data_IF_988801403679
#
_entry.id   IF_988801403679
#
_cell.length_a   1.000
_cell.length_b   1.000
_cell.length_c   1.000
_cell.angle_alpha   90.00
_cell.angle_beta   90.00
_cell.angle_gamma   90.00
#
_symmetry.space_group_name_H-M   'P 1'
#
loop_
_entity.id
_entity.type
_entity.pdbx_description
1 polymer ?
#
# COMPACT_ATOMS: atom_id res chain seq x y z
N UNK A 1 53.02 39.73 23.93
CA UNK A 1 52.20 40.69 22.64
C UNK A 1 50.40 40.53 22.69
N UNK A 2 50.04 41.01 23.61
CA UNK A 2 48.42 41.41 23.40
C UNK A 2 47.36 41.33 21.93
N UNK A 3 46.56 40.76 22.26
CA UNK A 3 46.04 40.63 20.66
C UNK A 3 44.73 42.09 20.56
N UNK A 4 44.64 42.44 19.55
CA UNK A 4 43.30 43.79 19.36
C UNK A 4 42.04 43.37 19.76
N UNK A 5 41.26 43.65 20.80
CA UNK A 5 40.76 44.93 20.98
C UNK A 5 39.57 45.43 20.13
N UNK A 6 38.06 44.83 20.40
CA UNK A 6 37.14 45.57 20.44
C UNK A 6 36.26 46.40 19.13
N UNK A 7 34.74 45.67 19.14
CA UNK A 7 33.92 46.53 18.74
C UNK A 7 32.91 46.29 18.38
N UNK A 8 32.09 45.79 19.92
CA UNK A 8 30.46 46.09 20.03
C UNK A 8 29.25 45.98 19.22
N UNK A 9 29.01 44.92 19.81
CA UNK A 9 27.14 45.02 19.16
C UNK A 9 26.65 44.20 20.89
N UNK A 10 26.22 45.21 21.36
CA UNK A 10 25.16 45.36 22.42
C UNK A 10 24.10 44.61 22.50
N UNK A 11 23.72 43.24 23.08
CA UNK A 11 22.76 42.00 23.36
C UNK A 11 21.90 42.92 24.00
N UNK A 12 20.74 43.51 23.90
CA UNK A 12 19.39 43.99 24.78
C UNK A 12 19.15 42.53 25.11
N UNK A 13 18.95 42.34 26.30
CA UNK A 13 17.95 41.58 26.95
C UNK A 13 16.82 41.91 26.84
N UNK A 14 16.43 40.91 26.10
CA UNK A 14 14.21 41.22 25.75
C UNK A 14 13.78 40.29 26.73
N UNK A 15 12.86 40.64 28.02
CA UNK A 15 12.09 40.03 29.15
C UNK A 15 12.00 38.86 28.10
N UNK A 16 12.02 37.67 29.21
CA UNK A 16 11.35 36.79 28.83
C UNK A 16 9.82 36.83 29.30
N UNK A 17 9.05 37.71 27.97
CA UNK A 17 7.78 37.07 27.94
C UNK A 17 7.25 35.26 28.10
N UNK A 18 6.93 34.90 29.65
CA UNK A 18 6.37 33.61 29.39
C UNK A 18 5.45 33.16 28.74
N UNK A 19 5.39 32.74 27.56
CA UNK A 19 4.93 32.16 26.06
C UNK A 19 4.13 31.02 27.16
N UNK A 20 3.26 30.81 28.15
CA UNK A 20 2.46 30.07 28.62
C UNK A 20 2.02 29.01 27.14
N UNK A 21 2.88 28.83 26.55
CA UNK A 21 2.55 27.35 25.96
C UNK A 21 1.39 26.55 26.87
N UNK A 22 -0.25 26.46 26.44
CA UNK A 22 -0.63 25.59 26.52
C UNK A 22 -0.49 24.20 25.85
N UNK A 23 0.52 23.47 26.88
CA UNK A 23 0.71 22.08 27.05
C UNK A 23 -0.70 21.14 27.62
N UNK A 24 -1.45 21.09 26.24
CA UNK A 24 -2.46 20.29 25.98
C UNK A 24 -1.81 19.03 26.00
N UNK A 25 -1.47 17.79 26.98
CA UNK A 25 -1.34 16.61 27.21
C UNK A 25 -2.01 15.98 26.06
N UNK A 26 -1.51 15.16 24.68
CA UNK A 26 -1.73 14.51 23.47
C UNK A 26 -2.55 13.93 24.33
N UNK A 27 -3.64 13.85 24.08
CA UNK A 27 -4.69 12.91 24.15
C UNK A 27 -3.98 11.80 24.02
N UNK A 28 -4.03 10.85 24.92
CA UNK A 28 -4.01 9.51 24.46
C UNK A 28 -5.54 8.64 24.40
N UNK A 29 -5.30 8.29 22.61
CA UNK A 29 -6.76 7.78 22.17
C UNK A 29 -6.53 6.29 23.41
N UNK A 30 -8.09 5.66 23.38
CA UNK A 30 -8.60 4.69 23.71
C UNK A 30 -7.88 3.40 23.48
N UNK A 31 -6.75 3.45 22.68
CA UNK A 31 -6.01 2.62 22.30
C UNK A 31 -4.42 2.80 23.24
N UNK A 32 -4.52 3.78 23.86
CA UNK A 32 -2.98 4.04 24.61
C UNK A 32 -2.06 4.52 23.49
N UNK A 33 -2.52 5.21 22.15
CA UNK A 33 -1.75 5.87 21.27
C UNK A 33 -2.14 7.27 21.80
N UNK A 34 -0.74 7.94 21.75
CA UNK A 34 -0.22 9.26 21.48
C UNK A 34 0.49 9.79 20.39
N UNK A 35 0.19 11.11 19.85
CA UNK A 35 1.39 11.59 18.94
C UNK A 35 2.12 11.98 19.62
N UNK A 36 3.34 11.61 18.64
CA UNK A 36 4.71 11.43 18.62
C UNK A 36 5.71 10.44 19.69
N UNK A 37 4.64 9.34 19.98
CA UNK A 37 4.88 8.01 20.25
C UNK A 37 6.17 7.56 19.89
N UNK A 38 7.32 6.49 19.95
CA UNK A 38 8.03 5.77 19.23
C UNK A 38 7.04 5.02 18.71
N UNK A 39 7.41 3.95 17.60
CA UNK A 39 6.60 3.13 17.07
C UNK A 39 6.85 1.71 18.26
N UNK A 40 5.84 1.05 17.56
CA UNK A 40 5.80 -0.13 18.85
C UNK A 40 6.83 -1.21 18.97
N UNK A 41 7.71 -1.12 17.58
CA UNK A 41 8.73 -2.14 17.65
C UNK A 41 10.09 -1.64 18.18
N UNK A 42 10.25 -0.45 17.88
CA UNK A 42 11.40 0.67 18.09
C UNK A 42 12.86 0.23 19.07
N UNK A 43 12.25 0.06 20.17
CA UNK A 43 13.27 -0.67 21.23
C UNK A 43 13.97 -2.12 20.83
N UNK A 44 13.14 -3.28 20.27
CA UNK A 44 13.78 -4.16 19.66
C UNK A 44 14.52 -3.96 18.79
N UNK A 45 14.32 -2.72 17.74
CA UNK A 45 14.87 -2.81 16.71
C UNK A 45 16.52 -1.92 16.82
N UNK A 46 16.60 -1.44 17.70
CA UNK A 46 17.70 -0.41 18.56
C UNK A 46 18.26 -1.46 19.31
N UNK A 47 17.71 -2.74 20.27
CA UNK A 47 18.21 -3.66 21.10
C UNK A 47 19.98 -4.04 20.31
N UNK A 48 20.70 -4.40 21.37
CA UNK A 48 22.55 -4.74 20.33
C UNK A 48 22.13 -6.33 20.01
N UNK A 49 22.87 -6.35 19.02
CA UNK A 49 22.82 -7.59 18.07
C UNK A 49 23.68 -8.50 19.04
N UNK A 50 23.21 -9.73 19.13
CA UNK A 50 24.89 -10.20 19.52
C UNK A 50 25.38 -10.93 18.53
N UNK A 51 26.79 -11.07 18.58
CA UNK A 51 27.25 -11.61 17.74
C UNK A 51 27.24 -13.01 17.74
N UNK A 52 27.16 -14.33 16.83
CA UNK A 52 27.59 -15.82 16.75
C UNK A 52 28.32 -15.76 15.94
N UNK A 53 29.25 -16.94 16.66
CA UNK A 53 30.66 -17.52 15.87
C UNK A 53 30.86 -18.44 14.67
N UNK A 54 31.32 -17.93 14.25
CA UNK A 54 30.72 -18.72 12.24
C UNK A 54 32.51 -19.36 11.85
N UNK A 55 32.35 -20.64 11.60
CA UNK A 55 33.48 -20.92 10.79
C UNK A 55 33.35 -21.48 9.21
N UNK A 56 33.72 -20.55 8.15
CA UNK A 56 33.23 -20.62 6.75
C UNK A 56 34.25 -21.57 6.33
N UNK A 57 34.34 -22.36 5.23
CA UNK A 57 35.07 -22.67 4.41
C UNK A 57 36.36 -21.97 3.75
N UNK A 58 37.54 -22.08 3.96
CA UNK A 58 38.54 -21.48 3.71
C UNK A 58 38.38 -20.33 2.05
N UNK A 59 37.93 -20.81 1.00
CA UNK A 59 37.82 -20.01 0.13
C UNK A 59 36.58 -18.69 0.11
N UNK A 60 35.69 -19.17 0.96
CA UNK A 60 35.10 -17.83 1.49
C UNK A 60 35.39 -17.00 2.73
N UNK A 61 36.28 -17.84 3.72
CA UNK A 61 36.86 -17.22 4.77
C UNK A 61 37.89 -15.65 3.73
N UNK A 62 38.25 -16.47 2.74
CA UNK A 62 39.63 -15.46 2.48
C UNK A 62 39.01 -14.02 1.92
N UNK A 63 37.83 -14.20 1.50
CA UNK A 63 37.20 -13.26 1.03
C UNK A 63 36.75 -11.88 1.87
N UNK A 64 37.07 -12.50 3.55
CA UNK A 64 36.89 -11.56 4.39
C UNK A 64 37.07 -10.95 5.16
N UNK A 65 38.11 -9.37 4.42
CA UNK A 65 38.95 -8.49 4.55
C UNK A 65 39.05 -7.81 5.83
N UNK A 66 37.34 -7.16 5.63
CA UNK A 66 36.74 -6.39 6.42
C UNK A 66 34.98 -6.75 6.18
N UNK A 67 34.13 -6.65 6.87
CA UNK A 67 32.76 -6.68 7.33
C UNK A 67 32.30 -6.79 5.96
N UNK A 68 31.76 -8.24 5.47
CA UNK A 68 31.68 -8.73 4.49
C UNK A 68 29.81 -9.11 3.99
N UNK A 69 28.93 -8.69 3.51
CA UNK A 69 28.15 -9.11 3.12
C UNK A 69 27.58 -10.01 2.22
N UNK A 70 26.98 -11.32 2.54
CA UNK A 70 26.94 -12.22 1.13
C UNK A 70 25.25 -12.45 1.11
N UNK A 71 25.15 -12.52 0.00
CA UNK A 71 24.02 -13.40 -0.43
C UNK A 71 23.79 -14.50 -0.87
N UNK A 72 23.00 -15.36 -0.30
CA UNK A 72 23.14 -16.33 -0.57
C UNK A 72 21.70 -16.76 -1.38
N UNK A 73 21.13 -17.37 -2.52
CA UNK A 73 20.52 -17.11 -3.55
C UNK A 73 20.67 -18.52 -4.46
N UNK A 74 19.43 -18.89 -5.32
CA UNK A 74 18.73 -19.43 -6.40
C UNK A 74 19.09 -18.21 -8.01
N UNK A 75 19.71 -18.54 -8.73
CA UNK A 75 19.28 -17.47 -9.79
C UNK A 75 17.45 -17.71 -10.65
N UNK A 76 17.43 -19.35 -10.25
CA UNK A 76 15.88 -19.52 -10.66
C UNK A 76 14.88 -18.93 -9.57
N UNK A 77 15.07 -18.93 -8.64
CA UNK A 77 14.14 -18.42 -7.34
C UNK A 77 13.80 -16.97 -7.55
N UNK A 78 12.20 -16.96 -7.69
CA UNK A 78 11.17 -16.04 -7.47
C UNK A 78 11.84 -15.10 -6.65
N UNK A 79 11.68 -15.36 -5.34
CA UNK A 79 12.16 -14.50 -4.15
C UNK A 79 13.49 -13.85 -4.22
N UNK A 80 14.52 -14.78 -5.02
CA UNK A 80 15.98 -13.67 -5.03
C UNK A 80 15.69 -13.25 -6.21
N UNK A 81 15.09 -13.47 -7.12
CA UNK A 81 14.88 -12.49 -8.81
C UNK A 81 14.72 -11.12 -7.75
N UNK A 82 13.49 -11.01 -7.25
CA UNK A 82 12.46 -10.11 -6.05
C UNK A 82 13.41 -9.45 -5.91
N UNK A 83 14.84 -10.08 -4.55
CA UNK A 83 15.20 -9.80 -3.52
C UNK A 83 16.33 -8.63 -4.47
N UNK A 84 17.23 -9.14 -5.37
CA UNK A 84 18.33 -8.81 -5.91
C UNK A 84 18.45 -7.11 -6.02
N UNK A 85 17.40 -6.41 -6.82
CA UNK A 85 17.51 -5.02 -7.32
C UNK A 85 17.73 -4.72 -5.76
N UNK A 86 17.03 -4.55 -4.79
CA UNK A 86 17.67 -4.02 -3.41
C UNK A 86 18.88 -4.16 -2.86
N UNK A 87 19.75 -5.76 -3.16
CA UNK A 87 21.00 -5.78 -2.74
C UNK A 87 22.04 -5.46 -3.61
N UNK A 88 21.85 -4.49 -4.92
CA UNK A 88 22.45 -4.05 -5.76
C UNK A 88 22.42 -2.12 -4.96
N UNK A 89 20.88 -1.43 -5.45
CA UNK A 89 21.29 -0.29 -4.39
C UNK A 89 21.85 -0.21 -3.00
N UNK A 90 21.25 -1.56 -2.41
CA UNK A 90 22.25 -1.55 -1.07
C UNK A 90 24.34 -1.34 -1.50
N UNK A 91 24.46 -2.06 -2.21
CA UNK A 91 25.80 -2.65 -2.08
C UNK A 91 26.34 -0.94 -2.94
N UNK A 92 25.57 -0.09 -3.62
CA UNK A 92 26.19 1.20 -4.37
C UNK A 92 26.35 2.41 -2.99
N UNK A 93 24.85 1.88 -2.11
CA UNK A 93 25.06 2.79 -0.85
C UNK A 93 26.38 2.86 0.44
N UNK A 94 26.54 1.31 -0.05
CA UNK A 94 27.25 1.02 1.25
C UNK A 94 28.99 0.12 0.71
N UNK A 95 29.08 0.20 0.00
CA UNK A 95 30.32 -0.54 -0.67
C UNK A 95 31.67 0.31 0.35
N UNK A 96 31.81 1.41 0.46
CA UNK A 96 32.57 2.05 1.63
C UNK A 96 32.55 1.72 2.72
N UNK A 97 31.50 0.56 3.02
CA UNK A 97 31.73 0.26 4.50
C UNK A 97 31.36 -1.50 4.74
N UNK A 98 30.78 -1.80 3.73
CA UNK A 98 30.87 -3.30 3.32
C UNK A 98 31.27 -3.90 2.36
N UNK A 99 32.04 -4.78 2.20
CA UNK A 99 32.21 -5.72 1.26
C UNK A 99 30.68 -6.52 1.01
N UNK A 100 30.63 -7.18 -0.86
CA UNK A 100 29.57 -7.48 -1.07
C UNK A 100 29.72 -8.46 -1.84
N UNK A 101 29.65 -9.83 -1.49
CA UNK A 101 29.47 -11.05 -2.05
C UNK A 101 28.24 -12.34 -2.65
N UNK A 102 27.90 -12.41 -3.56
CA UNK A 102 27.19 -12.87 -4.31
C UNK A 102 27.10 -14.63 -4.07
N UNK A 103 26.64 -15.39 -3.36
CA UNK A 103 26.96 -17.23 -3.35
C UNK A 103 25.56 -17.73 -3.85
N UNK A 104 26.11 -18.27 -5.19
CA UNK A 104 25.19 -18.93 -5.85
C UNK A 104 24.84 -20.51 -5.40
N UNK A 105 23.80 -20.86 -4.99
CA UNK A 105 23.32 -22.02 -4.88
C UNK A 105 24.42 -23.47 -5.29
N UNK A 106 24.35 -24.54 -4.61
CA UNK A 106 25.00 -25.95 -5.36
C UNK A 106 24.29 -26.05 -6.42
N UNK A 107 22.70 -25.76 -6.38
CA UNK A 107 22.02 -26.28 -7.76
C UNK A 107 21.83 -25.47 -9.05
N UNK A 108 22.98 -24.42 -8.62
CA UNK A 108 22.86 -23.38 -9.78
C UNK A 108 23.95 -23.70 -10.98
N UNK A 109 23.80 -23.67 -12.25
CA UNK A 109 24.28 -23.40 -13.60
C UNK A 109 25.73 -22.37 -13.78
N UNK A 110 26.47 -22.42 -14.37
CA UNK A 110 27.20 -20.94 -14.40
C UNK A 110 26.43 -20.25 -15.42
N UNK A 111 25.54 -20.72 -16.81
CA UNK A 111 24.65 -19.91 -17.62
C UNK A 111 23.95 -18.92 -16.68
N UNK A 112 23.27 -20.06 -15.52
CA UNK A 112 21.94 -19.04 -14.54
C UNK A 112 22.83 -18.02 -13.93
N UNK A 113 23.68 -18.19 -13.27
CA UNK A 113 24.62 -17.30 -12.84
C UNK A 113 25.01 -16.17 -13.28
N UNK A 114 25.59 -16.25 -14.74
CA UNK A 114 25.79 -15.32 -15.23
C UNK A 114 24.40 -14.44 -16.01
N UNK A 115 23.57 -15.27 -16.40
CA UNK A 115 22.03 -14.60 -16.69
C UNK A 115 21.93 -13.72 -15.17
N UNK A 116 21.44 -13.80 -14.77
CA UNK A 116 20.98 -13.50 -12.97
C UNK A 116 21.85 -12.20 -13.18
N UNK A 117 23.05 -12.14 -13.06
CA UNK A 117 24.11 -10.89 -12.95
C UNK A 117 23.77 -10.17 -14.49
N UNK A 118 23.89 -10.46 -15.45
CA UNK A 118 23.17 -9.44 -16.65
C UNK A 118 22.13 -9.10 -16.13
N UNK A 119 20.72 -9.85 -16.01
CA UNK A 119 19.68 -9.41 -15.85
C UNK A 119 19.27 -8.34 -15.00
N UNK A 120 20.07 -8.75 -13.89
CA UNK A 120 19.83 -7.39 -12.76
C UNK A 120 20.89 -6.25 -12.25
N UNK A 121 22.24 -6.76 -13.27
CA UNK A 121 23.35 -5.83 -12.83
C UNK A 121 23.69 -5.88 -11.61
N UNK A 122 24.08 -7.27 -11.25
CA UNK A 122 24.90 -7.83 -10.08
C UNK A 122 26.27 -7.26 -10.80
N UNK A 123 27.05 -6.33 -10.14
CA UNK A 123 28.66 -5.96 -10.13
C UNK A 123 29.09 -6.66 -9.12
N UNK A 124 28.77 -6.79 -7.88
CA UNK A 124 30.07 -7.27 -7.03
C UNK A 124 30.38 -8.58 -6.96
N UNK A 125 31.56 -9.81 -6.93
CA UNK A 125 31.89 -11.20 -6.66
C UNK A 125 30.34 -11.84 -6.60
N UNK A 126 31.04 -12.58 -7.64
CA UNK A 126 29.80 -13.93 -7.24
C UNK A 126 30.71 -14.97 -7.55
N UNK A 127 30.29 -16.16 -6.22
CA UNK A 127 30.78 -17.63 -6.23
C UNK A 127 29.74 -18.57 -6.17
N UNK A 128 29.85 -19.88 -6.82
CA UNK A 128 29.20 -20.89 -7.02
C UNK A 128 29.51 -22.01 -5.44
N UNK A 129 28.84 -21.83 -4.83
CA UNK A 129 28.59 -23.19 -3.83
C UNK A 129 28.67 -24.37 -3.79
N UNK A 130 29.22 -24.83 -5.54
CA UNK A 130 29.41 -26.40 -5.86
C UNK A 130 29.15 -27.16 -5.04
N UNK A 131 29.56 -27.19 -3.95
CA UNK A 131 29.47 -28.18 -2.87
C UNK A 131 28.66 -28.16 -1.83
N UNK A 132 28.01 -26.96 -1.74
CA UNK A 132 27.15 -26.90 -0.75
C UNK A 132 27.72 -26.32 0.63
N UNK A 133 28.97 -26.05 0.78
CA UNK A 133 29.64 -25.60 2.24
C UNK A 133 29.55 -25.16 2.38
N UNK A 134 29.26 -23.33 1.96
CA UNK A 134 28.91 -22.29 2.37
C UNK A 134 27.39 -22.56 2.94
N UNK A 135 26.11 -23.31 2.11
CA UNK A 135 24.95 -23.40 2.90
C UNK A 135 25.12 -23.78 3.89
N UNK A 136 25.73 -24.88 4.14
CA UNK A 136 25.76 -26.05 4.81
C UNK A 136 26.63 -25.04 6.58
N UNK A 137 27.64 -24.14 6.58
CA UNK A 137 28.08 -23.11 7.35
C UNK A 137 27.38 -22.06 7.74
N UNK A 138 26.26 -21.95 6.85
CA UNK A 138 25.42 -21.03 7.08
C UNK A 138 24.25 -21.16 7.97
N UNK A 139 24.12 -22.30 7.95
CA UNK A 139 22.66 -23.45 8.44
C UNK A 139 21.54 -22.92 7.27
N UNK A 140 21.72 -22.53 6.18
CA UNK A 140 20.49 -22.02 5.11
C UNK A 140 19.75 -22.43 4.93
N UNK A 141 18.50 -21.94 5.39
CA UNK A 141 17.25 -22.98 5.19
C UNK A 141 16.57 -22.64 4.31
N UNK A 142 16.83 -21.37 3.49
CA UNK A 142 16.02 -20.91 2.20
C UNK A 142 17.00 -19.83 1.41
N UNK A 143 16.13 -19.37 0.74
CA UNK A 143 17.02 -18.84 -0.10
C UNK A 143 16.05 -17.50 -0.71
N UNK A 144 15.99 -16.44 -0.43
CA UNK A 144 17.39 -15.92 -0.33
C UNK A 144 17.73 -15.62 0.86
N UNK A 145 19.12 -16.04 1.46
CA UNK A 145 19.35 -15.47 3.18
C UNK A 145 21.13 -14.69 2.55
N UNK A 146 20.85 -13.73 3.91
CA UNK A 146 21.65 -12.57 3.68
C UNK A 146 22.21 -12.68 5.18
N UNK A 147 23.70 -12.42 5.13
CA UNK A 147 24.26 -11.87 6.11
C UNK A 147 25.71 -11.32 6.28
N UNK A 148 25.92 -10.49 7.29
CA UNK A 148 26.92 -9.84 7.54
C UNK A 148 28.46 -10.65 8.21
N UNK A 149 29.40 -10.85 7.71
CA UNK A 149 30.67 -11.36 8.52
C UNK A 149 31.22 -10.42 8.86
N UNK A 150 32.16 -10.13 9.99
CA UNK A 150 33.24 -9.41 10.60
C UNK A 150 34.48 -11.02 9.94
N UNK A 151 35.46 -9.99 9.83
CA UNK A 151 36.56 -10.85 9.41
C UNK A 151 36.82 -11.22 10.75
N UNK A 152 38.11 -12.67 11.19
CA UNK A 152 38.48 -13.23 12.33
C UNK A 152 39.14 -12.52 12.99
N UNK A 153 38.92 -12.48 14.36
CA UNK A 153 40.41 -11.56 15.09
C UNK A 153 41.77 -12.34 14.13
N UNK A 154 42.94 -11.37 14.50
CA UNK A 154 44.19 -12.08 13.76
C UNK A 154 44.39 -13.56 14.06
N UNK A 155 45.32 -14.54 13.21
CA UNK A 155 45.24 -15.65 13.27
C UNK A 155 43.72 -16.78 13.80
N UNK A 156 42.55 -16.18 13.80
CA UNK A 156 41.28 -17.08 14.15
C UNK A 156 41.05 -17.50 12.72
N UNK A 157 40.29 -18.77 13.56
CA UNK A 157 39.37 -19.98 12.38
C UNK A 157 38.07 -19.58 11.92
N UNK A 158 37.73 -18.26 13.24
CA UNK A 158 36.20 -18.44 13.89
C UNK A 158 36.05 -16.75 13.06
N UNK A 159 35.06 -16.29 12.41
CA UNK A 159 34.46 -15.01 11.93
C UNK A 159 33.40 -15.18 12.78
N UNK A 160 32.96 -13.73 12.97
CA UNK A 160 31.38 -13.19 13.77
C UNK A 160 30.26 -12.57 13.12
N UNK A 161 29.61 -13.63 13.14
CA UNK A 161 28.15 -13.04 11.83
C UNK A 161 27.36 -11.97 12.68
N UNK A 162 27.19 -10.95 11.92
CA UNK A 162 26.88 -9.39 12.81
C UNK A 162 25.19 -9.22 12.77
N UNK A 163 24.66 -10.13 12.08
CA UNK A 163 23.48 -10.36 11.55
C UNK A 163 22.79 -11.44 10.83
N UNK A 164 21.79 -11.78 10.78
CA UNK A 164 20.83 -13.18 10.18
C UNK A 164 19.67 -12.77 10.07
N UNK A 165 19.45 -12.90 8.62
CA UNK A 165 18.21 -12.86 8.43
C UNK A 165 18.33 -14.18 6.95
N UNK A 166 16.61 -14.89 6.66
CA UNK A 166 16.05 -14.98 5.12
C UNK A 166 15.73 -13.33 5.13
N UNK A 167 16.63 -13.06 3.72
CA UNK A 167 16.43 -11.71 2.87
C UNK A 167 15.18 -11.36 2.30
N UNK A 168 14.51 -10.51 2.54
CA UNK A 168 13.20 -9.40 2.18
C UNK A 168 13.35 -8.47 1.57
N UNK A 169 12.09 -8.09 0.58
CA UNK A 169 12.39 -6.72 0.40
C UNK A 169 12.24 -5.91 1.10
N UNK A 170 13.03 -4.98 1.07
CA UNK A 170 12.76 -3.72 2.79
C UNK A 170 13.85 -4.11 3.76
N UNK A 171 14.02 -5.38 3.86
CA UNK A 171 15.20 -5.42 5.02
C UNK A 171 16.59 -4.64 5.13
N UNK A 172 17.03 -3.88 4.38
CA UNK A 172 18.32 -3.19 3.95
C UNK A 172 17.95 -2.45 5.15
N UNK A 173 17.17 -1.68 5.63
CA UNK A 173 16.70 -0.37 6.62
C UNK A 173 16.88 -1.21 7.92
N UNK A 174 16.25 -2.60 8.22
CA UNK A 174 16.57 -2.89 9.17
C UNK A 174 18.33 -3.36 9.48
N UNK A 175 19.18 -4.24 8.40
CA UNK A 175 20.11 -4.42 8.55
C UNK A 175 21.29 -3.36 8.74
N UNK A 176 20.62 -2.36 8.42
CA UNK A 176 21.99 -0.72 8.46
C UNK A 176 21.53 -0.37 10.19
N UNK A 177 20.08 -0.46 10.83
CA UNK A 177 19.91 -0.33 11.70
C UNK A 177 20.87 -1.28 13.24
N UNK A 178 20.69 -2.48 12.74
CA UNK A 178 21.76 -3.59 13.65
C UNK A 178 23.52 -3.29 13.40
N UNK A 179 23.72 -3.19 12.30
CA UNK A 179 25.17 -2.63 12.26
C UNK A 179 25.38 -1.33 12.55
N UNK A 180 25.01 0.21 12.59
CA UNK A 180 25.21 1.68 12.71
C UNK A 180 23.74 2.25 13.62
N UNK A 181 23.23 1.67 15.08
CA UNK A 181 22.68 2.21 15.80
C UNK A 181 22.37 3.56 16.21
N UNK A 182 23.52 4.38 16.29
CA UNK A 182 23.63 5.49 15.87
C UNK A 182 23.62 6.50 14.78
N UNK A 183 24.21 6.23 13.63
CA UNK A 183 23.91 6.45 12.53
C UNK A 183 23.18 5.93 11.26
N UNK A 184 22.72 5.24 11.60
CA UNK A 184 22.07 3.95 10.64
C UNK A 184 20.87 4.48 10.25
N UNK A 185 19.70 6.30 10.52
CA UNK A 185 19.17 6.91 9.91
C UNK A 185 19.05 7.25 9.29
N UNK A 186 19.68 8.13 8.38
CA UNK A 186 20.61 8.66 6.89
C UNK A 186 21.25 7.79 6.30
N UNK A 187 21.61 6.45 6.45
CA UNK A 187 21.86 5.33 5.70
C UNK A 187 20.84 4.60 5.40
N UNK A 188 19.52 4.61 6.32
CA UNK A 188 18.52 3.40 6.28
C UNK A 188 17.34 4.50 5.25
N UNK A 189 17.20 6.05 5.80
CA UNK A 189 16.11 6.37 5.11
C UNK A 189 17.14 8.50 4.02
N UNK A 190 17.71 8.10 3.13
CA UNK A 190 18.08 9.05 2.49
C UNK A 190 16.91 9.34 2.17
N UNK A 191 17.07 10.81 2.53
CA UNK A 191 16.28 11.85 1.72
C UNK A 191 15.55 11.66 0.37
N UNK A 192 14.40 11.98 0.42
CA UNK A 192 13.58 11.97 -0.74
C UNK A 192 14.03 10.60 -1.88
N UNK A 193 14.12 9.13 -1.11
CA UNK A 193 14.38 8.13 -1.39
C UNK A 193 12.74 6.91 -0.65
N UNK A 194 11.88 7.12 -1.74
CA UNK A 194 10.87 5.35 -1.02
C UNK A 194 11.54 4.24 -1.13
N UNK A 195 11.22 3.87 0.39
CA UNK A 195 12.04 2.61 0.60
C UNK A 195 10.77 1.51 0.71
N UNK A 196 9.79 1.22 0.22
CA UNK A 196 8.47 0.74 0.59
C UNK A 196 8.10 0.32 2.09
N UNK A 197 6.53 -0.46 1.61
CA UNK A 197 5.87 -0.08 3.38
C UNK A 197 6.75 -1.04 3.85
N UNK A 198 7.41 -2.56 3.94
CA UNK A 198 7.95 -3.35 4.37
C UNK A 198 9.27 -2.73 5.26
N UNK A 199 9.85 -1.77 5.01
CA UNK A 199 11.06 -0.83 5.51
C UNK A 199 10.48 -0.39 6.87
N UNK A 200 8.82 0.48 6.70
CA UNK A 200 8.54 1.09 7.63
C UNK A 200 7.75 0.48 8.73
N UNK A 201 7.40 -1.51 8.35
CA UNK A 201 6.88 -2.21 9.22
C UNK A 201 7.83 -2.55 10.28
N UNK A 202 9.34 -2.74 10.12
CA UNK A 202 10.03 -2.99 10.93
C UNK A 202 9.91 -2.08 12.23
N UNK A 203 9.11 -1.19 12.40
CA UNK A 203 9.33 -0.52 13.76
C UNK A 203 7.61 -0.36 13.81
N UNK A 204 7.23 0.02 12.97
CA UNK A 204 5.46 0.28 12.95
C UNK A 204 4.67 -0.68 12.70
N UNK A 205 4.63 -1.88 13.33
CA UNK A 205 4.23 -3.29 13.31
C UNK A 205 2.38 -2.97 13.45
N UNK A 206 1.93 -2.31 13.87
CA UNK A 206 0.78 -1.86 14.36
C UNK A 206 0.09 -1.36 13.01
N UNK A 207 0.68 -0.30 12.80
CA UNK A 207 0.10 0.64 11.45
C UNK A 207 0.29 -0.53 10.46
N UNK A 208 1.47 -1.22 10.27
CA UNK A 208 1.95 -1.86 9.18
C UNK A 208 0.80 -3.15 9.07
N UNK A 209 0.25 -4.01 10.03
CA UNK A 209 -0.80 -4.54 10.04
C UNK A 209 -2.33 -4.33 9.80
N UNK A 210 -2.94 -2.88 10.48
CA UNK A 210 -3.72 -2.25 9.87
C UNK A 210 -3.83 -1.70 8.16
N UNK A 211 -2.88 -1.65 7.78
CA UNK A 211 -2.68 -1.40 6.34
C UNK A 211 -2.71 -2.23 5.67
N UNK A 212 -2.01 -3.65 5.91
CA UNK A 212 -2.10 -5.29 5.42
C UNK A 212 -3.23 -5.47 5.17
N UNK A 213 -4.59 -4.89 5.92
CA UNK A 213 -6.14 -5.42 5.49
C UNK A 213 -6.61 -4.48 5.17
N UNK A 214 -6.38 -3.63 4.62
CA UNK A 214 -7.03 -2.06 3.49
C UNK A 214 -7.04 -2.72 2.10
N UNK A 215 -7.78 -1.92 1.34
CA UNK A 215 -8.01 -2.11 0.15
C UNK A 215 -6.08 -1.39 -0.98
N UNK A 216 -5.65 -0.60 -0.04
CA UNK A 216 -4.58 0.21 -0.77
C UNK A 216 -3.29 -1.22 -0.75
N UNK A 217 -3.67 -1.99 0.47
CA UNK A 217 -2.57 -3.02 0.52
C UNK A 217 -2.87 -3.99 -0.56
N UNK A 218 -3.43 -4.09 -1.39
CA UNK A 218 -4.09 -5.15 -2.59
C UNK A 218 -4.42 -4.02 -3.98
N UNK A 219 -4.10 -2.52 -3.94
CA UNK A 219 -4.51 -2.33 -5.31
C UNK A 219 -3.55 -2.53 -6.35
N UNK A 220 -2.58 -3.09 -6.54
CA UNK A 220 -1.60 -2.92 -7.72
C UNK A 220 -2.31 -4.85 -8.14
N UNK A 221 -2.13 -5.60 -6.84
CA UNK A 221 -3.24 -7.20 -7.56
C UNK A 221 -4.22 -6.94 -8.19
N UNK A 222 -4.89 -5.55 -8.24
CA UNK A 222 -6.68 -5.64 -8.89
C UNK A 222 -6.32 -5.37 -10.28
N UNK A 223 -4.89 -4.74 -10.50
CA UNK A 223 -4.64 -4.72 -12.10
C UNK A 223 -4.56 -5.68 -12.92
N UNK A 224 -3.71 -6.94 -12.05
CA UNK A 224 -3.89 -8.13 -12.55
C UNK A 224 -4.77 -8.31 -13.22
N UNK A 225 -6.02 -9.47 -12.53
CA UNK A 225 -7.22 -9.67 -12.37
C UNK A 225 -8.11 -8.66 -13.71
N UNK A 226 -7.31 -7.24 -14.37
CA UNK A 226 -7.78 -6.96 -15.03
C UNK A 226 -7.14 -6.32 -16.65
N UNK A 227 -6.03 -7.34 -16.20
CA UNK A 227 -5.01 -6.66 -17.62
C UNK A 227 -4.31 -5.32 -17.67
N UNK A 228 -4.66 -4.86 -16.58
CA UNK A 228 -4.06 -3.17 -16.50
C UNK A 228 -2.74 -2.93 -15.63
N UNK A 229 -1.89 -3.90 -15.66
CA UNK A 229 -0.85 -3.87 -14.13
C UNK A 229 0.31 -3.10 -15.29
N UNK A 230 0.25 -3.26 -17.10
CA UNK A 230 1.39 -1.88 -17.35
C UNK A 230 0.39 -0.81 -18.29
N UNK A 231 -1.22 -0.41 -17.65
CA UNK A 231 -1.33 0.38 -18.44
C UNK A 231 -0.92 1.86 -17.28
N UNK A 232 -0.35 3.18 -17.51
CA UNK A 232 0.41 3.59 -16.85
C UNK A 232 -1.29 4.94 -16.20
N UNK A 233 -2.09 4.66 -16.94
CA UNK A 233 -3.34 5.55 -16.87
C UNK A 233 -3.77 4.92 -15.25
N UNK A 234 -3.47 3.49 -14.92
CA UNK A 234 -4.10 2.60 -13.92
C UNK A 234 -2.92 2.41 -12.47
N UNK A 235 -1.71 2.08 -13.14
CA UNK A 235 -0.93 1.87 -12.38
C UNK A 235 -0.42 3.27 -11.07
N UNK A 236 -0.67 4.48 -12.11
CA UNK A 236 -0.16 5.23 -11.23
C UNK A 236 -1.12 6.03 -10.15
N UNK A 237 -1.76 5.42 -10.18
CA UNK A 237 -2.98 5.20 -8.59
C UNK A 237 -2.75 4.07 -7.86
N UNK A 238 -2.07 3.10 -8.26
CA UNK A 238 -2.45 1.73 -7.65
C UNK A 238 -1.11 0.90 -7.15
N UNK A 239 0.15 2.13 -7.10
CA UNK A 239 1.59 1.67 -6.78
C UNK A 239 1.99 3.33 -5.90
N UNK A 240 2.87 3.09 -5.56
CA UNK A 240 3.82 4.30 -4.65
C UNK A 240 4.64 5.05 -5.77
N UNK A 241 4.63 6.40 -5.42
CA UNK A 241 5.66 7.24 -6.15
C UNK A 241 5.82 6.91 -7.65
N UNK A 242 4.80 6.52 -8.57
CA UNK A 242 5.05 6.60 -10.07
C UNK A 242 5.32 7.91 -10.65
N UNK A 243 6.15 8.13 -11.43
CA UNK A 243 6.57 9.47 -11.68
C UNK A 243 7.66 10.32 -10.91
N UNK A 244 7.89 9.38 -10.12
CA UNK A 244 8.59 9.83 -9.00
C UNK A 244 10.54 9.84 -9.15
N UNK A 245 11.38 10.29 -8.90
CA UNK A 245 12.91 9.82 -9.39
C UNK A 245 13.08 8.61 -8.54
N UNK A 246 13.13 8.06 -7.46
CA UNK A 246 12.98 6.85 -6.74
C UNK A 246 12.09 6.13 -6.88
N UNK A 247 10.98 6.34 -7.20
CA UNK A 247 9.66 5.95 -6.97
C UNK A 247 9.24 4.85 -8.00
N UNK A 248 8.43 4.05 -7.84
CA UNK A 248 7.91 3.20 -9.01
C UNK A 248 8.04 2.81 -10.49
N UNK A 249 8.85 1.81 -10.88
CA UNK A 249 8.79 2.23 -12.77
C UNK A 249 8.00 1.07 -13.17
N UNK A 250 7.25 1.75 -13.92
CA UNK A 250 6.37 0.93 -14.68
C UNK A 250 6.80 -0.13 -15.62
N UNK A 251 6.51 -1.45 -15.57
CA UNK A 251 6.90 -2.71 -16.08
C UNK A 251 7.57 -3.64 -14.29
N UNK A 252 8.23 -2.92 -13.55
CA UNK A 252 8.65 -3.18 -12.45
C UNK A 252 7.87 -4.02 -11.30
N UNK A 253 7.47 -5.14 -12.29
CA UNK A 253 6.27 -5.86 -11.32
C UNK A 253 6.72 -6.62 -9.98
N UNK A 254 7.76 -7.01 -9.98
CA UNK A 254 8.44 -7.17 -8.22
C UNK A 254 9.01 -6.17 -7.11
N UNK A 255 8.70 -4.90 -7.77
CA UNK A 255 9.17 -3.60 -6.80
C UNK A 255 8.38 -4.03 -5.48
N UNK A 256 9.53 -3.64 -4.42
CA UNK A 256 8.70 -3.00 -2.89
C UNK A 256 7.57 -1.84 -2.83
N UNK A 257 7.75 -1.10 -3.75
CA UNK A 257 6.78 -0.14 -4.25
C UNK A 257 4.89 -0.03 -5.10
N UNK A 258 4.85 -1.57 -5.26
CA UNK A 258 3.98 -2.24 -5.26
C UNK A 258 3.28 -1.61 -4.46
N UNK A 259 1.70 -1.37 -4.75
CA UNK A 259 0.55 -1.22 -3.91
C UNK A 259 0.54 -0.02 -3.48
N UNK A 260 -0.83 1.29 -2.68
CA UNK A 260 -0.54 2.58 -2.52
C UNK A 260 -0.26 1.79 -0.79
N UNK A 261 1.15 2.43 -0.24
CA UNK A 261 2.13 2.29 0.59
C UNK A 261 1.54 3.48 1.55
N UNK A 262 2.86 3.47 2.86
CA UNK A 262 2.79 4.30 3.35
C UNK A 262 3.29 5.76 3.01
N UNK A 263 4.67 5.68 1.98
CA UNK A 263 4.86 6.37 1.67
C UNK A 263 4.39 7.60 0.22
N UNK A 264 3.07 6.61 0.40
CA UNK A 264 1.98 7.32 -0.95
C UNK A 264 1.36 8.58 -0.20
N UNK A 265 1.13 8.46 1.08
CA UNK A 265 0.38 9.26 1.96
C UNK A 265 1.27 10.61 2.79
N UNK A 266 2.55 9.46 3.80
CA UNK A 266 3.52 9.90 4.30
C UNK A 266 4.99 10.48 3.74
N UNK A 267 5.09 10.69 2.14
CA UNK A 267 6.13 11.10 1.68
C UNK A 267 7.59 10.05 1.30
N UNK A 268 8.29 10.16 0.99
CA UNK A 268 9.29 9.34 0.68
C UNK A 268 10.63 9.27 1.94
N UNK A 269 10.84 7.82 2.64
CA UNK A 269 11.28 7.88 4.13
C UNK A 269 10.61 8.12 4.96
N UNK A 270 9.35 8.81 5.03
CA UNK A 270 8.44 9.28 6.64
C UNK A 270 8.83 10.59 5.93
N UNK A 271 8.05 11.65 7.52
CA UNK A 271 8.65 12.31 8.11
C UNK A 271 8.90 11.17 9.83
N UNK A 272 10.32 11.89 10.23
CA UNK A 272 10.78 11.18 11.23
C UNK A 272 10.98 11.89 12.24
N UNK A 273 11.11 13.22 11.87
CA UNK A 273 11.30 14.34 12.82
C UNK A 273 10.09 14.73 13.73
N UNK A 274 9.31 13.67 13.84
CA UNK A 274 7.70 14.04 14.85
C UNK A 274 6.63 14.65 14.09
N UNK A 275 7.28 15.48 12.87
CA UNK A 275 5.95 16.35 12.49
C UNK A 275 4.91 15.15 11.75
N UNK A 276 3.88 15.31 11.57
CA UNK A 276 2.69 15.00 10.61
C UNK A 276 2.60 15.74 9.68
N UNK A 277 2.94 14.77 8.26
CA UNK A 277 2.37 15.25 6.91
C UNK A 277 1.06 15.29 6.59
N UNK A 278 0.32 16.50 6.18
CA UNK A 278 -1.10 16.58 5.91
C UNK A 278 -1.02 15.75 4.70
N UNK A 279 -1.43 14.68 4.70
CA UNK A 279 -2.24 13.82 3.56
C UNK A 279 -3.35 14.19 2.69
N UNK A 280 -4.08 14.75 2.94
CA UNK A 280 -5.50 15.45 2.68
C UNK A 280 -5.41 15.50 0.86
N UNK A 281 -4.11 16.37 0.59
CA UNK A 281 -3.81 16.47 -0.71
C UNK A 281 -3.53 15.61 -1.87
N UNK A 282 -2.76 14.49 -0.97
CA UNK A 282 -1.88 12.95 -1.86
C UNK A 282 -3.81 12.14 -2.28
N UNK A 283 -4.73 12.30 -1.49
CA UNK A 283 -6.07 11.72 -1.26
C UNK A 283 -6.69 11.95 -2.99
N UNK A 284 -6.75 13.26 -2.99
CA UNK A 284 -7.44 13.63 -4.18
C UNK A 284 -6.59 13.35 -5.79
N UNK A 285 -5.67 13.17 -5.40
CA UNK A 285 -4.70 12.58 -6.69
C UNK A 285 -4.68 11.34 -7.44
N UNK A 286 -5.66 10.11 -6.79
CA UNK A 286 -6.18 9.24 -7.14
C UNK A 286 -7.81 9.02 -6.82
N UNK A 287 -8.28 10.34 -5.95
CA UNK A 287 -9.83 10.19 -5.50
C UNK A 287 -10.40 11.35 -5.49
N UNK A 288 -10.79 11.54 -7.06
CA UNK A 288 -11.28 12.94 -8.26
C UNK A 288 -13.01 12.03 -8.48
N UNK A 289 -13.47 13.03 -9.09
CA UNK A 289 -14.55 12.79 -9.76
C UNK A 289 -14.57 11.92 -10.92
N UNK A 290 -13.67 11.76 -11.70
CA UNK A 290 -13.42 10.42 -12.30
C UNK A 290 -13.00 9.57 -12.05
N UNK A 291 -12.54 8.79 -10.73
CA UNK A 291 -12.43 7.87 -10.01
C UNK A 291 -12.62 7.31 -9.07
N UNK A 292 -13.44 8.05 -8.52
CA UNK A 292 -14.37 7.97 -7.49
C UNK A 292 -15.73 8.69 -6.98
N UNK A 293 -16.42 7.98 -6.47
CA UNK A 293 -17.96 7.96 -6.39
C UNK A 293 -17.80 9.06 -5.26
N UNK A 294 -18.28 10.29 -5.88
CA UNK A 294 -18.28 11.51 -4.49
C UNK A 294 -17.58 11.61 -3.74
N UNK A 295 -16.46 11.23 -3.55
CA UNK A 295 -15.36 11.15 -2.59
C UNK A 295 -14.91 13.15 -2.42
N UNK A 296 -15.15 12.99 -1.17
CA UNK A 296 -14.37 13.66 -0.41
C UNK A 296 -13.19 13.30 0.70
N UNK A 297 -12.35 14.27 0.76
CA UNK A 297 -11.64 13.82 2.17
C UNK A 297 -12.39 13.69 3.44
N UNK A 298 -13.22 14.29 3.33
CA UNK A 298 -13.64 14.31 4.32
C UNK A 298 -14.45 12.93 4.81
N UNK A 299 -14.93 12.21 4.19
CA UNK A 299 -15.85 10.80 3.35
C UNK A 299 -14.92 10.08 3.81
N UNK A 300 -13.44 10.32 2.85
CA UNK A 300 -12.63 9.70 3.33
C UNK A 300 -11.74 8.94 4.57
N UNK A 301 -11.47 10.20 5.37
CA UNK A 301 -10.14 9.70 6.46
C UNK A 301 -11.17 9.09 7.75
N UNK A 302 -12.11 8.89 8.06
CA UNK A 302 -12.70 8.00 8.78
C UNK A 302 -12.94 6.75 8.78
N UNK A 303 -12.55 6.18 7.58
CA UNK A 303 -12.27 4.32 7.05
C UNK A 303 -10.27 4.72 7.12
N UNK A 304 -9.47 5.40 7.56
CA UNK A 304 -8.41 5.14 7.69
C UNK A 304 -7.84 5.37 9.22
N UNK A 305 -8.01 4.16 9.90
CA UNK A 305 -7.50 3.79 11.54
C UNK A 305 -6.13 3.16 11.07
N UNK A 306 -5.19 3.85 11.53
CA UNK A 306 -3.34 2.83 11.60
C UNK A 306 -3.74 1.60 13.18
N UNK A 307 -5.09 1.85 13.65
CA UNK A 307 -4.80 0.88 14.56
C UNK A 307 -6.22 -0.20 14.55
N UNK A 308 -6.75 -0.18 13.08
CA UNK A 308 -8.07 -0.89 12.62
C UNK A 308 -7.60 -2.51 12.92
N UNK A 309 -6.29 -3.17 13.09
CA UNK A 309 -6.06 -4.63 13.52
C UNK A 309 -5.86 -4.50 14.84
N UNK A 310 -5.36 -3.97 15.80
CA UNK A 310 -5.33 -4.05 17.25
C UNK A 310 -6.43 -4.65 17.81
N UNK A 311 -6.04 -6.06 18.83
CA UNK A 311 -6.65 -6.64 19.51
C UNK A 311 -7.48 -7.98 18.28
N UNK A 312 -7.72 -7.95 17.22
CA UNK A 312 -7.30 -9.25 15.89
C UNK A 312 -6.83 -10.04 16.11
N UNK A 313 -7.47 -11.38 16.36
CA UNK A 313 -6.78 -13.01 16.31
C UNK A 313 -6.28 -12.91 15.03
N UNK A 314 -5.26 -13.76 14.80
CA UNK A 314 -4.54 -14.21 13.34
C UNK A 314 -5.89 -14.63 12.49
N UNK A 315 -6.78 -15.13 12.73
CA UNK A 315 -8.22 -15.58 12.42
C UNK A 315 -8.64 -14.77 11.82
N UNK A 316 -8.93 -13.73 12.18
CA UNK A 316 -9.77 -12.31 11.91
C UNK A 316 -9.39 -11.80 10.68
N UNK A 317 -7.68 -11.56 10.66
CA UNK A 317 -7.04 -10.90 9.67
C UNK A 317 -7.18 -12.00 8.69
N UNK A 318 -7.33 -12.85 8.57
CA UNK A 318 -6.76 -14.03 7.45
C UNK A 318 -8.02 -13.77 6.60
N UNK A 319 -9.41 -14.01 7.53
CA UNK A 319 -10.48 -13.43 6.69
C UNK A 319 -11.16 -12.16 5.99
N UNK A 320 -10.41 -11.47 7.05
CA UNK A 320 -10.72 -10.00 6.42
C UNK A 320 -9.34 -9.66 4.87
N UNK A 321 -8.28 -10.63 5.19
CA UNK A 321 -7.42 -10.73 3.77
C UNK A 321 -8.12 -11.72 2.35
N UNK A 322 -8.75 -12.77 2.80
CA UNK A 322 -9.49 -13.36 2.03
C UNK A 322 -11.02 -12.91 1.50
N UNK A 323 -11.41 -11.79 1.93
CA UNK A 323 -12.71 -10.83 1.87
C UNK A 323 -11.91 -9.73 0.21
N UNK A 324 -10.34 -9.22 1.21
CA UNK A 324 -10.10 -8.06 0.07
C UNK A 324 -9.88 -8.96 -0.89
N UNK A 325 -9.30 -9.97 -1.06
CA UNK A 325 -8.55 -10.81 -2.05
C UNK A 325 -9.39 -11.33 -2.92
N UNK A 326 -11.08 -11.71 -2.34
CA UNK A 326 -12.14 -12.08 -3.23
C UNK A 326 -12.80 -11.15 -3.89
N UNK A 327 -12.58 -9.94 -3.65
CA UNK A 327 -13.26 -8.69 -3.90
C UNK A 327 -14.53 -8.19 -3.55
N UNK A 328 -14.83 -9.23 -1.69
CA UNK A 328 -16.18 -9.16 -1.63
C UNK A 328 -15.79 -8.28 0.04
N UNK A 329 -14.70 -8.06 -0.31
CA UNK A 329 -14.45 -6.21 1.43
C UNK A 329 -15.79 -5.28 1.21
N UNK A 330 -16.18 -4.82 2.44
CA UNK A 330 -16.53 -3.84 2.58
C UNK A 330 -15.90 -2.36 1.81
N UNK A 331 -16.35 -1.79 0.54
CA UNK A 331 -15.74 -0.46 0.27
C UNK A 331 -16.56 0.51 0.48
N UNK A 332 -16.47 1.30 1.33
CA UNK A 332 -17.37 2.46 2.29
C UNK A 332 -17.01 3.41 1.22
N UNK A 333 -16.26 3.82 0.38
CA UNK A 333 -16.26 5.06 -0.25
C UNK A 333 -16.65 5.00 -1.61
N UNK A 334 -17.53 3.69 -1.93
CA UNK A 334 -18.59 3.67 -2.91
C UNK A 334 -19.94 3.93 -2.46
N UNK A 335 -20.18 4.27 -1.13
CA UNK A 335 -21.54 4.45 -0.72
C UNK A 335 -21.77 5.82 -1.22
N UNK A 336 -23.11 5.79 -1.54
CA UNK A 336 -23.76 7.08 -1.90
C UNK A 336 -23.94 7.91 -0.54
N UNK A 337 -23.87 9.52 -0.69
CA UNK A 337 -24.66 10.32 0.58
C UNK A 337 -25.69 10.09 1.29
N UNK A 338 -26.11 10.56 2.33
CA UNK A 338 -27.08 10.64 2.61
C UNK A 338 -28.12 11.59 1.86
N UNK A 339 -29.42 10.44 1.54
CA UNK A 339 -30.90 11.62 0.88
C UNK A 339 -31.44 10.48 0.43
N UNK A 340 -32.55 11.48 0.48
CA UNK A 340 -34.11 10.96 -0.22
C UNK A 340 -34.05 10.51 -1.38
N UNK A 341 -34.88 9.54 -1.90
CA UNK A 341 -34.68 9.22 -3.28
C UNK A 341 -36.06 10.17 -3.98
N UNK A 342 -35.81 10.41 -4.91
CA UNK A 342 -37.56 11.35 -5.53
C UNK A 342 -38.23 10.78 -6.38
N UNK A 343 -37.63 9.69 -7.22
CA UNK A 343 -37.72 8.64 -7.91
C UNK A 343 -37.93 8.93 -9.46
N UNK A 344 -38.10 7.58 -10.19
CA UNK A 344 -37.95 8.64 -11.78
C UNK A 344 -39.17 9.06 -12.18
N UNK A 345 -40.00 9.29 -11.58
CA UNK A 345 -41.32 10.57 -12.44
C UNK A 345 -40.83 11.73 -12.22
N UNK A 346 -39.92 11.91 -10.61
CA UNK A 346 -39.57 13.14 -10.91
C UNK A 346 -38.35 13.99 -11.87
N UNK A 347 -37.35 12.90 -11.96
CA UNK A 347 -36.96 12.73 -12.96
C UNK A 347 -36.99 13.10 -14.55
N UNK A 348 -38.02 12.98 -14.68
CA UNK A 348 -38.38 13.06 -15.92
C UNK A 348 -38.79 14.35 -16.92
N UNK A 349 -39.28 15.15 -15.31
CA UNK A 349 -39.77 16.90 -15.65
C UNK A 349 -38.82 17.21 -16.50
N UNK A 350 -37.21 16.84 -16.19
CA UNK A 350 -36.08 17.39 -16.69
C UNK A 350 -35.20 16.60 -17.35
N UNK A 351 -35.76 15.33 -17.53
CA UNK A 351 -34.67 14.39 -18.29
C UNK A 351 -35.90 12.99 -18.63
N UNK A 352 -36.67 13.59 -19.61
CA UNK A 352 -37.84 12.74 -20.33
C UNK A 352 -37.50 11.86 -21.42
N UNK A 353 -36.06 11.90 -21.94
CA UNK A 353 -35.49 11.24 -23.20
C UNK A 353 -35.19 10.15 -22.21
N UNK A 354 -34.17 10.09 -21.24
CA UNK A 354 -33.64 9.26 -20.06
C UNK A 354 -34.44 8.18 -19.34
N UNK A 355 -35.51 9.19 -18.72
CA UNK A 355 -36.94 8.18 -18.45
C UNK A 355 -37.48 7.54 -18.97
N UNK A 356 -37.98 7.50 -20.45
CA UNK A 356 -38.09 6.88 -21.51
C UNK A 356 -37.31 5.35 -21.76
N UNK A 357 -36.21 5.73 -21.79
CA UNK A 357 -35.30 4.69 -22.56
C UNK A 357 -35.17 3.83 -21.31
N UNK A 358 -35.08 3.98 -19.71
CA UNK A 358 -34.95 3.46 -18.93
C UNK A 358 -36.10 2.60 -18.77
N UNK A 359 -37.78 3.04 -18.70
CA UNK A 359 -38.65 2.91 -18.53
C UNK A 359 -38.70 1.45 -19.95
N UNK A 360 -37.77 1.18 -20.99
CA UNK A 360 -37.71 0.02 -21.64
C UNK A 360 -36.78 -0.50 -22.07
N UNK A 361 -36.02 -0.67 -20.35
CA UNK A 361 -34.69 -1.39 -20.04
C UNK A 361 -34.91 -2.50 -19.10
N UNK A 362 -34.32 -3.42 -18.94
CA UNK A 362 -34.44 -4.38 -17.84
C UNK A 362 -34.27 -3.54 -16.25
N UNK A 363 -33.76 -2.47 -16.33
CA UNK A 363 -33.44 -2.21 -14.74
C UNK A 363 -35.11 -1.28 -14.61
N UNK A 364 -35.78 -1.17 -15.77
CA UNK A 364 -37.15 -0.27 -15.21
C UNK A 364 -38.14 -0.98 -15.19
N UNK A 365 -37.74 -2.54 -15.39
CA UNK A 365 -38.64 -3.91 -15.69
C UNK A 365 -38.42 -4.49 -14.31
N UNK A 366 -37.21 -4.29 -13.17
CA UNK A 366 -36.51 -5.21 -12.61
C UNK A 366 -37.42 -5.95 -11.79
N UNK A 367 -38.26 -4.84 -10.94
CA UNK A 367 -38.83 -5.28 -9.61
C UNK A 367 -40.34 -5.70 -10.20
N UNK A 368 -40.40 -5.96 -11.42
CA UNK A 368 -41.73 -6.56 -12.04
C UNK A 368 -41.33 -8.10 -11.94
N UNK A 369 -39.83 -8.19 -12.08
CA UNK A 369 -39.83 -9.68 -12.43
C UNK A 369 -39.73 -10.40 -10.98
N UNK A 370 -39.85 -10.10 -9.74
CA UNK A 370 -40.03 -10.64 -8.63
C UNK A 370 -41.23 -11.35 -8.07
N UNK A 371 -41.47 -12.68 -7.57
CA UNK A 371 -42.36 -13.27 -7.67
C UNK A 371 -43.00 -13.64 -5.93
N UNK A 372 -44.23 -13.29 -5.57
CA UNK A 372 -44.95 -13.91 -4.51
C UNK A 372 -43.97 -13.15 -3.25
N UNK A 373 -43.22 -13.80 -2.41
CA UNK A 373 -42.53 -13.39 -0.99
C UNK A 373 -41.27 -12.41 -1.54
N UNK A 374 -41.01 -12.56 -2.66
CA UNK A 374 -39.66 -11.92 -3.14
C UNK A 374 -40.05 -10.49 -3.30
N UNK A 375 -41.14 -9.79 -3.53
CA UNK A 375 -41.53 -8.66 -3.61
C UNK A 375 -41.65 -7.87 -2.74
N UNK A 376 -41.85 -8.27 -1.34
CA UNK A 376 -41.41 -7.58 -0.29
C UNK A 376 -40.23 -8.56 0.86
N UNK A 377 -39.30 -8.80 0.31
CA UNK A 377 -37.62 -9.34 0.82
C UNK A 377 -37.21 -8.12 0.69
N UNK A 378 -36.45 -7.65 1.49
CA UNK A 378 -35.38 -6.60 1.41
C UNK A 378 -34.09 -6.98 0.41
N UNK A 379 -33.96 -7.94 0.89
CA UNK A 379 -33.10 -8.86 -0.06
C UNK A 379 -32.98 -8.95 -1.02
N UNK A 380 -34.25 -9.52 -2.23
CA UNK A 380 -34.52 -9.09 -3.44
C UNK A 380 -34.61 -7.47 -3.76
N UNK A 381 -34.93 -7.14 -3.09
CA UNK A 381 -35.57 -5.35 -3.40
C UNK A 381 -33.92 -4.68 -3.56
N UNK A 382 -33.26 -4.80 -2.72
CA UNK A 382 -31.72 -4.38 -3.00
C UNK A 382 -31.35 -4.38 -4.58
N UNK A 383 -31.62 -5.76 -5.16
CA UNK A 383 -31.06 -5.62 -6.54
C UNK A 383 -32.26 -5.15 -7.79
N UNK A 384 -33.62 -5.10 -7.31
CA UNK A 384 -34.72 -4.99 -7.80
C UNK A 384 -35.52 -3.76 -8.04
N UNK A 385 -35.34 -2.36 -6.65
CA UNK A 385 -36.04 -1.70 -6.60
C UNK A 385 -34.79 -0.36 -6.08
N UNK A 386 -35.71 0.66 -6.80
CA UNK A 386 -34.30 2.04 -6.15
C UNK A 386 -35.00 2.32 -4.45
N UNK A 387 -33.95 2.35 -3.29
CA UNK A 387 -33.86 2.35 -2.42
C UNK A 387 -34.83 3.79 -1.85
N UNK A 388 -35.69 4.00 -0.77
CA UNK A 388 -36.63 5.39 -0.93
C UNK A 388 -35.67 5.97 0.08
N UNK A 389 -34.47 5.35 0.51
CA UNK A 389 -33.61 6.89 1.24
C UNK A 389 -31.91 5.57 1.07
N UNK A 390 -31.08 6.52 0.94
CA UNK A 390 -29.90 6.17 1.30
C UNK A 390 -28.76 6.89 2.90
N UNK A 391 -28.90 5.75 3.31
CA UNK A 391 -27.92 6.27 4.74
C UNK A 391 -26.15 5.39 4.64
N UNK A 392 -25.66 6.52 5.29
CA UNK A 392 -23.94 5.99 4.93
C UNK A 392 -24.05 4.42 5.83
N UNK A 393 -22.98 3.34 5.39
CA UNK A 393 -23.10 2.64 5.97
C UNK A 393 -24.25 1.27 6.41
N UNK A 394 -25.62 1.78 6.03
CA UNK A 394 -26.36 0.92 6.06
C UNK A 394 -27.24 -0.05 5.38
N UNK A 395 -27.65 -1.11 4.62
CA UNK A 395 -28.58 -1.54 3.99
C UNK A 395 -29.92 -0.87 3.72
N UNK A 396 -30.73 -0.56 2.71
CA UNK A 396 -31.66 -0.23 2.51
C UNK A 396 -33.21 -0.69 2.87
N UNK A 397 -33.71 -0.69 3.90
CA UNK A 397 -34.95 -1.25 4.24
C UNK A 397 -36.18 -0.98 3.48
N UNK A 398 -36.53 0.05 3.02
CA UNK A 398 -37.78 0.66 2.22
C UNK A 398 -37.02 0.85 0.53
N UNK A 399 -37.95 0.51 0.02
CA UNK A 399 -38.02 0.65 -1.63
C UNK A 399 -39.23 1.96 -2.55
N UNK A 400 -38.94 2.19 -3.10
CA UNK A 400 -40.02 2.92 -4.34
C UNK A 400 -40.23 1.69 -4.90
N UNK A 401 -41.90 1.86 -5.07
CA UNK A 401 -42.54 0.92 -5.72
C UNK A 401 -42.72 1.21 -7.47
N UNK A 402 -40.93 0.74 -8.02
CA UNK A 402 -40.67 1.14 -9.24
C UNK A 402 -38.90 0.03 -9.64
N UNK A 403 -38.82 -0.25 -10.65
CA UNK A 403 -37.70 -0.96 -10.34
C UNK A 403 -36.34 -0.38 -10.09
N UNK A 404 -35.17 -1.07 -10.58
CA UNK A 404 -34.14 -0.27 -10.37
C UNK A 404 -34.13 1.18 -11.29
N UNK A 405 -34.21 2.48 -10.45
CA UNK A 405 -34.50 3.46 -10.75
C UNK A 405 -32.87 4.48 -10.82
N UNK A 406 -33.23 5.53 -11.39
CA UNK A 406 -31.84 6.55 -12.07
C UNK A 406 -31.09 6.72 -10.51
N UNK A 407 -31.53 6.59 -9.20
CA UNK A 407 -30.85 6.95 -8.14
C UNK A 407 -29.79 5.62 -7.95
N UNK A 408 -30.75 4.29 -8.35
CA UNK A 408 -29.74 3.80 -7.84
C UNK A 408 -28.17 3.39 -8.55
N UNK A 409 -27.99 4.47 -9.64
CA UNK A 409 -27.00 4.42 -10.41
C UNK A 409 -26.31 5.94 -9.71
N UNK A 410 -27.15 6.74 -9.78
CA UNK A 410 -26.61 7.95 -9.51
C UNK A 410 -26.69 8.86 -8.49
N UNK A 411 -27.26 7.95 -7.21
CA UNK A 411 -27.65 8.17 -5.90
C UNK A 411 -28.83 9.72 -5.15
N UNK A 412 -28.81 9.60 -4.29
CA UNK A 412 -30.45 10.56 -3.91
C UNK A 412 -30.17 12.07 -4.43
N UNK A 413 -31.42 12.23 -5.23
CA UNK A 413 -31.78 13.20 -6.10
C UNK A 413 -32.32 14.03 -5.11
N UNK A 414 -32.51 14.30 -3.91
CA UNK A 414 -33.15 15.13 -3.36
C UNK A 414 -32.56 16.65 -3.52
N UNK A 415 -30.25 16.41 -3.16
CA UNK A 415 -30.42 17.76 -3.56
C UNK A 415 -30.49 18.40 -5.55
N UNK A 416 -30.44 17.31 -5.76
CA UNK A 416 -30.27 17.62 -7.29
C UNK A 416 -31.52 18.17 -7.30
N UNK A 417 -32.65 17.79 -6.85
CA UNK A 417 -34.32 18.36 -7.60
C UNK A 417 -34.40 19.69 -7.10
N UNK A 418 -34.27 19.76 -5.90
CA UNK A 418 -34.00 21.28 -5.49
C UNK A 418 -33.03 21.98 -6.03
N UNK A 419 -31.85 22.15 -6.36
CA UNK A 419 -30.99 22.61 -7.12
C UNK A 419 -30.25 21.95 -8.23
N UNK A 420 -30.24 21.83 -9.30
CA UNK A 420 -29.58 21.47 -10.21
C UNK A 420 -28.41 21.30 -10.14
N UNK A 421 -27.37 20.27 -10.03
CA UNK A 421 -25.78 21.10 -10.59
C UNK A 421 -25.22 19.32 -10.56
N UNK A 422 -24.25 19.76 -11.90
CA UNK A 422 -23.13 18.57 -12.39
C UNK A 422 -22.30 18.13 -11.24
N UNK A 423 -22.77 18.30 -9.84
CA UNK A 423 -21.59 17.96 -9.11
C UNK A 423 -22.44 17.74 -7.57
N UNK A 424 -23.83 17.48 -7.97
CA UNK A 424 -24.60 17.25 -7.03
C UNK A 424 -25.81 15.57 -7.51
N UNK A 425 -25.33 15.35 -7.85
CA UNK A 425 -25.48 13.97 -8.79
C UNK A 425 -24.43 13.71 -9.21
N UNK A 426 -24.52 11.85 -8.77
CA UNK A 426 -23.68 11.32 -9.84
C UNK A 426 -23.27 10.90 -11.18
N UNK A 427 -22.52 11.70 -12.35
CA UNK A 427 -22.61 11.77 -13.73
C UNK A 427 -21.72 10.19 -13.59
N UNK A 428 -22.83 9.37 -14.85
CA UNK A 428 -21.93 8.19 -15.32
C UNK A 428 -21.22 8.63 -16.92
N UNK A 429 -21.54 9.50 -17.32
CA UNK A 429 -20.59 9.90 -18.67
C UNK A 429 -19.15 10.08 -18.85
N UNK A 430 -18.78 10.60 -17.73
CA UNK A 430 -17.95 11.51 -17.44
C UNK A 430 -16.58 10.99 -16.61
N UNK A 431 -17.20 9.59 -15.87
CA UNK A 431 -16.31 8.79 -14.98
C UNK A 431 -15.62 7.79 -15.35
N UNK A 432 -14.69 7.30 -15.09
CA UNK A 432 -13.68 6.27 -15.31
C UNK A 432 -14.65 4.93 -15.31
N UNK A 433 -14.98 4.39 -16.41
CA UNK A 433 -15.89 2.85 -16.69
C UNK A 433 -15.27 2.02 -15.78
N UNK A 434 -13.97 1.56 -15.80
CA UNK A 434 -13.52 0.69 -14.80
C UNK A 434 -13.27 0.95 -13.12
N UNK A 435 -13.32 2.21 -12.52
CA UNK A 435 -13.73 2.54 -11.50
C UNK A 435 -14.54 2.68 -10.76
N UNK A 436 -15.59 3.52 -11.09
CA UNK A 436 -16.91 4.21 -11.11
C UNK A 436 -17.96 3.38 -11.23
N UNK A 437 -18.14 2.66 -12.96
CA UNK A 437 -19.31 2.13 -13.79
C UNK A 437 -19.33 0.77 -12.47
N UNK A 438 -18.06 0.19 -12.55
CA UNK A 438 -18.26 -1.41 -12.59
C UNK A 438 -18.89 -1.42 -11.05
N UNK A 439 -18.15 -0.15 -10.02
CA UNK A 439 -18.62 -0.83 -8.21
C UNK A 439 -20.32 -0.22 -8.53
N UNK A 440 -20.99 0.69 -9.05
CA UNK A 440 -22.04 0.42 -9.33
C UNK A 440 -22.90 -0.94 -9.68
N UNK A 441 -22.34 -1.32 -10.85
CA UNK A 441 -23.26 -2.62 -11.02
C UNK A 441 -22.82 -3.91 -10.68
N UNK A 442 -21.66 -3.85 -9.98
CA UNK A 442 -21.13 -4.77 -8.83
C UNK A 442 -21.94 -5.19 -7.36
N UNK A 443 -22.58 -4.02 -7.24
CA UNK A 443 -23.82 -4.31 -6.12
C UNK A 443 -24.80 -5.24 -6.00
N UNK A 444 -25.18 -5.11 -7.37
CA UNK A 444 -25.97 -6.42 -7.48
C UNK A 444 -25.63 -7.55 -8.65
N UNK A 445 -24.87 -7.40 -9.59
CA UNK A 445 -24.01 -8.54 -10.63
C UNK A 445 -23.07 -8.89 -10.00
N UNK A 446 -22.72 -9.66 -9.30
CA UNK A 446 -21.62 -10.61 -8.86
C UNK A 446 -21.91 -12.29 -9.41
N UNK A 447 -21.08 -12.72 -9.37
CA UNK A 447 -20.87 -13.92 -9.79
C UNK A 447 -22.23 -15.23 -9.36
N UNK A 448 -22.65 -14.58 -7.93
CA UNK A 448 -23.23 -15.08 -7.13
C UNK A 448 -24.89 -14.83 -7.46
N UNK A 449 -25.42 -13.11 -7.85
CA UNK A 449 -26.59 -12.69 -8.28
C UNK A 449 -26.82 -13.13 -9.79
N UNK A 450 -25.14 -12.85 -10.43
CA UNK A 450 -25.79 -13.16 -12.05
C UNK A 450 -24.83 -13.60 -12.61
N UNK A 451 -24.28 -15.19 -12.83
CA UNK A 451 -22.91 -15.65 -12.99
C UNK A 451 -22.90 -15.54 -14.73
N UNK A 452 -23.59 -15.07 -15.56
CA UNK A 452 -23.08 -15.07 -16.87
C UNK A 452 -22.73 -13.43 -16.69
N UNK A 453 -22.86 -12.98 -15.63
CA UNK A 453 -22.15 -11.36 -16.10
C UNK A 453 -20.88 -10.85 -16.04
N UNK A 454 -20.78 -10.09 -17.30
CA UNK A 454 -19.34 -9.18 -17.47
C UNK A 454 -19.55 -8.12 -18.23
N UNK A 455 -18.57 -7.40 -17.24
CA UNK A 455 -18.54 -5.78 -17.26
C UNK A 455 -17.96 -5.67 -18.55
N UNK A 456 -16.86 -5.93 -19.11
CA UNK A 456 -16.65 -5.42 -20.38
C UNK A 456 -17.71 -5.62 -21.66
N UNK A 457 -18.22 -6.41 -21.70
CA UNK A 457 -19.85 -6.75 -22.33
C UNK A 457 -20.52 -5.59 -22.45
N UNK A 458 -20.87 -4.69 -21.57
CA UNK A 458 -21.75 -4.11 -21.08
C UNK A 458 -21.48 -2.57 -20.72
N UNK A 459 -20.13 -2.57 -20.37
CA UNK A 459 -19.94 -1.10 -20.78
C UNK A 459 -19.57 -0.55 -22.38
N UNK A 460 -19.22 -1.64 -23.30
CA UNK A 460 -18.96 -1.07 -24.80
C UNK A 460 -20.36 -1.10 -24.95
N UNK A 461 -21.38 -1.83 -24.85
CA UNK A 461 -23.18 -1.23 -24.82
C UNK A 461 -23.41 0.07 -24.31
N UNK A 462 -22.82 0.86 -23.10
CA UNK A 462 -22.97 2.44 -22.58
C UNK A 462 -22.35 2.95 -23.25
N UNK A 463 -21.09 3.06 -23.45
CA UNK A 463 -20.45 4.13 -24.67
C UNK A 463 -21.17 4.97 -25.24
N UNK A 464 -21.86 4.51 -26.18
CA UNK A 464 -23.42 5.09 -26.59
C UNK A 464 -24.05 5.99 -25.51
N UNK A 465 -24.22 6.19 -24.41
CA UNK A 465 -24.88 6.72 -23.56
C UNK A 465 -23.83 8.01 -23.09
N UNK A 466 -22.77 8.45 -24.03
CA UNK A 466 -22.49 10.11 -23.90
C UNK A 466 -23.26 10.74 -24.33
#
# INVERSE_FOLDING_TARGET
MNPPSWLNLRWLLLPLAALLLAGGKAAVDARGWKLGAPAANTAAVFAPTETTPIVLPARFKAMITRPTYFFYYSPTCGHCQTAIPEVVQLQERLKERLDFVAVASSMSTAQQIAAFNDVYGVTFPTVHDHDGAFAQAIAARSTPTALVVAPAEEGGEVARVLGFYPWFPGASALLIFKLWPNDGFTLAFPKDVYQGGTSCAICHTEEARAWSVSHHAIAYRTLYTRDKADDPACVGCHVTGMGQPSGFTLGDHGSKLTNVTCEACHSAGGPHDGVTVDASATCVGCHDADHSIAFTVEKGLPHIDHYAALGLSDRELDDRWKLLTSGEAPKPLLAFPDGASQGAKACGSCHPAEVKAWQASGHGEARSLLKGKEQRNPECLACHATPTRYTAGMPPETFLNEGVGCETCHGPGEQHVQAPSATNILGLGETCPECVIESVCTSCHTPQQDADWALQSHLTAIEGHR
#
